data_IF_584429252803
#
_entry.id   IF_584429252803
#
_cell.length_a   1.000
_cell.length_b   1.000
_cell.length_c   1.000
_cell.angle_alpha   90.00
_cell.angle_beta   90.00
_cell.angle_gamma   90.00
#
_symmetry.space_group_name_H-M   'P 1'
#
loop_
_entity.id
_entity.type
_entity.pdbx_description
1 polymer ?
#
# COMPACT_ATOMS: atom_id res chain seq x y z
N UNK A 1 31.73 -41.49 61.50
CA UNK A 1 31.79 -40.07 61.07
C UNK A 1 32.16 -40.16 59.82
N UNK A 2 31.34 -39.60 58.39
CA UNK A 2 29.83 -38.86 58.73
C UNK A 2 30.23 -37.46 57.25
N UNK A 3 30.07 -38.46 56.45
CA UNK A 3 30.35 -37.38 54.87
C UNK A 3 29.35 -36.62 54.40
N UNK A 4 29.07 -35.16 54.49
CA UNK A 4 28.21 -34.54 54.09
C UNK A 4 28.08 -34.89 52.71
N UNK A 5 26.71 -35.33 51.72
CA UNK A 5 26.35 -35.34 50.64
C UNK A 5 25.56 -33.61 50.37
N UNK A 6 26.40 -32.69 49.04
CA UNK A 6 25.38 -31.79 49.11
C UNK A 6 24.77 -32.26 47.50
N UNK A 7 23.31 -31.48 48.21
CA UNK A 7 22.26 -31.72 47.45
C UNK A 7 21.89 -30.30 46.72
N UNK A 8 22.34 -30.17 45.18
CA UNK A 8 21.88 -29.13 44.56
C UNK A 8 20.56 -29.54 43.86
N UNK A 9 19.20 -28.89 44.15
CA UNK A 9 18.58 -28.97 43.04
C UNK A 9 17.72 -27.82 42.54
N UNK A 10 17.74 -27.31 41.55
CA UNK A 10 16.73 -26.60 40.66
C UNK A 10 16.79 -26.75 39.66
N UNK A 11 15.74 -27.14 38.75
CA UNK A 11 15.80 -27.75 37.57
C UNK A 11 15.57 -25.92 36.56
N UNK A 12 16.36 -26.54 35.59
CA UNK A 12 16.06 -25.95 34.52
C UNK A 12 15.38 -26.39 33.43
N UNK A 13 13.73 -26.63 33.71
CA UNK A 13 12.90 -26.82 32.14
C UNK A 13 13.17 -26.07 30.76
N UNK A 14 14.08 -26.94 30.30
CA UNK A 14 14.11 -26.50 28.60
C UNK A 14 13.35 -26.27 27.75
N UNK A 15 12.93 -24.75 27.68
CA UNK A 15 12.52 -23.96 26.51
C UNK A 15 12.50 -24.56 25.41
N UNK A 16 11.84 -25.80 24.87
CA UNK A 16 12.36 -25.82 23.42
C UNK A 16 12.09 -24.67 22.67
N UNK A 17 12.69 -24.06 22.51
CA UNK A 17 13.15 -23.15 21.15
C UNK A 17 13.31 -23.93 19.78
N UNK A 18 11.58 -23.92 19.68
CA UNK A 18 11.75 -24.17 17.62
C UNK A 18 12.40 -23.27 17.08
N UNK A 19 13.53 -23.50 16.44
CA UNK A 19 14.36 -22.77 15.47
C UNK A 19 13.31 -22.87 13.88
N UNK A 20 12.38 -21.97 13.77
CA UNK A 20 11.90 -22.22 12.67
C UNK A 20 12.49 -21.16 11.50
N UNK A 21 13.62 -22.39 11.02
CA UNK A 21 14.15 -22.01 9.37
C UNK A 21 13.72 -20.85 8.76
N UNK A 22 14.62 -19.95 7.79
CA UNK A 22 15.53 -18.93 6.91
C UNK A 22 14.38 -19.13 5.39
N UNK A 23 12.85 -18.44 5.85
CA UNK A 23 12.15 -18.64 4.09
C UNK A 23 12.00 -16.61 4.33
N UNK A 24 11.89 -16.00 3.21
CA UNK A 24 11.86 -14.33 3.55
C UNK A 24 9.98 -14.59 4.43
N UNK A 25 10.07 -14.43 5.11
CA UNK A 25 8.92 -14.61 6.26
C UNK A 25 8.34 -13.27 5.90
N UNK A 26 6.67 -13.67 5.68
CA UNK A 26 5.66 -12.62 5.92
C UNK A 26 5.93 -11.58 7.02
N UNK A 27 6.02 -10.26 7.30
CA UNK A 27 5.54 -9.89 8.32
C UNK A 27 4.70 -10.09 9.53
N UNK A 28 4.87 -10.35 10.47
CA UNK A 28 3.96 -11.02 11.45
C UNK A 28 3.06 -9.78 11.93
N UNK A 29 1.33 -10.54 12.01
CA UNK A 29 0.19 -9.53 12.03
C UNK A 29 0.33 -8.68 12.53
N UNK A 30 1.34 -8.47 14.07
CA UNK A 30 1.10 -7.34 15.00
C UNK A 30 2.10 -6.17 14.17
N UNK A 31 2.98 -7.11 13.11
CA UNK A 31 4.05 -5.92 12.69
C UNK A 31 3.26 -5.20 11.59
N UNK A 32 2.20 -5.84 10.76
CA UNK A 32 1.59 -5.35 10.19
C UNK A 32 0.51 -4.15 10.29
N UNK A 33 -0.42 -4.63 11.67
CA UNK A 33 -0.97 -3.88 12.38
C UNK A 33 -0.67 -2.03 12.70
N UNK A 34 0.91 -2.42 13.18
CA UNK A 34 1.92 -1.31 13.87
C UNK A 34 1.97 -0.51 12.29
N UNK A 35 2.64 -0.82 11.65
CA UNK A 35 2.38 -0.38 10.47
C UNK A 35 1.75 0.66 9.89
N UNK A 36 0.50 0.10 9.41
CA UNK A 36 -0.79 0.99 9.68
C UNK A 36 -0.94 1.92 10.42
N UNK A 37 -1.26 1.34 11.53
CA UNK A 37 -1.18 2.17 12.87
C UNK A 37 0.02 3.37 12.92
N UNK A 38 1.07 3.03 12.57
CA UNK A 38 2.03 4.62 12.25
C UNK A 38 1.30 5.43 11.14
N UNK A 39 1.10 5.12 10.16
CA UNK A 39 1.00 5.51 9.18
C UNK A 39 -0.56 6.38 8.98
N UNK A 40 -1.81 5.74 9.58
CA UNK A 40 -2.99 6.64 10.19
C UNK A 40 -2.56 7.58 11.35
N UNK A 41 -1.32 7.24 12.21
CA UNK A 41 -0.99 8.40 13.12
C UNK A 41 -0.42 9.77 12.08
N UNK A 42 0.10 8.94 10.70
CA UNK A 42 1.22 10.22 10.41
C UNK A 42 0.03 11.59 9.93
N UNK A 43 -0.90 10.35 9.06
CA UNK A 43 -2.06 11.29 8.68
C UNK A 43 -2.74 12.18 9.45
N UNK A 44 -3.30 11.44 10.83
CA UNK A 44 -3.96 12.25 11.72
C UNK A 44 -2.85 13.33 12.50
N UNK A 45 -1.35 13.55 12.26
CA UNK A 45 -0.74 14.37 12.73
C UNK A 45 -0.53 15.29 12.09
N UNK A 46 -0.81 15.23 10.47
CA UNK A 46 -0.75 16.82 9.40
C UNK A 46 -1.88 17.46 9.60
N UNK A 47 -3.26 16.81 9.80
CA UNK A 47 -4.69 16.84 9.38
C UNK A 47 -4.63 18.08 10.96
N UNK A 48 -4.17 17.36 12.38
CA UNK A 48 -4.26 17.98 13.68
C UNK A 48 -3.50 19.54 13.20
N UNK A 49 -2.50 19.57 12.92
CA UNK A 49 -1.58 21.06 12.58
C UNK A 49 -2.47 22.30 11.36
N UNK A 50 -3.03 21.93 10.60
CA UNK A 50 -4.25 22.45 9.57
C UNK A 50 -4.96 22.98 10.35
N UNK A 51 -5.29 24.21 10.84
CA UNK A 51 -6.06 25.35 11.45
C UNK A 51 -7.80 24.81 10.72
N UNK A 52 -7.97 24.46 9.97
CA UNK A 52 -9.40 24.14 9.41
C UNK A 52 -9.96 22.85 10.36
N UNK A 53 -8.43 21.67 11.01
CA UNK A 53 -9.16 20.85 11.39
C UNK A 53 -8.55 20.61 12.73
N UNK A 54 -7.93 21.67 12.99
CA UNK A 54 -7.56 21.72 14.34
C UNK A 54 -8.17 22.68 15.66
N UNK A 55 -8.95 22.96 15.48
CA UNK A 55 -10.31 23.77 16.02
C UNK A 55 -11.30 22.70 16.42
N UNK A 56 -11.72 21.53 15.58
CA UNK A 56 -12.63 20.65 15.94
C UNK A 56 -11.66 19.30 16.84
N UNK A 57 -10.57 19.26 17.16
CA UNK A 57 -9.67 18.66 17.80
C UNK A 57 -9.65 18.43 19.38
N UNK A 58 -10.45 19.51 19.99
CA UNK A 58 -10.29 19.91 21.32
C UNK A 58 -12.03 19.78 22.00
N UNK A 59 -12.40 19.57 21.33
CA UNK A 59 -13.70 19.59 21.89
C UNK A 59 -14.33 17.85 22.50
N UNK A 60 -14.50 17.38 23.20
CA UNK A 60 -14.59 16.32 23.31
C UNK A 60 -15.67 15.25 22.86
N UNK A 61 -15.99 16.10 21.73
CA UNK A 61 -17.56 15.78 21.58
C UNK A 61 -17.19 15.22 19.76
N UNK A 62 -17.16 14.23 19.57
CA UNK A 62 -17.26 13.24 18.24
C UNK A 62 -18.36 13.92 17.51
N UNK A 63 -19.30 14.51 17.27
CA UNK A 63 -20.04 15.07 16.70
C UNK A 63 -19.84 16.25 15.64
N UNK A 64 -18.63 16.85 16.19
CA UNK A 64 -18.14 17.85 15.26
C UNK A 64 -16.91 17.67 14.74
N UNK A 65 -16.26 16.45 14.86
CA UNK A 65 -15.11 16.19 13.95
C UNK A 65 -15.70 15.88 12.33
N UNK A 66 -14.35 15.80 11.32
CA UNK A 66 -14.78 15.90 10.39
C UNK A 66 -14.87 14.53 9.74
N UNK A 67 -15.86 14.00 9.02
CA UNK A 67 -15.54 12.79 8.19
C UNK A 67 -14.36 11.65 8.05
N UNK A 68 -13.46 12.62 7.44
CA UNK A 68 -12.10 11.87 7.24
C UNK A 68 -11.49 11.74 8.39
N UNK A 69 -11.28 12.49 9.79
CA UNK A 69 -10.38 11.97 10.97
C UNK A 69 -11.25 11.19 11.31
N UNK A 70 -12.67 11.08 11.67
CA UNK A 70 -13.70 9.89 11.85
C UNK A 70 -13.27 8.66 11.60
N UNK A 71 -13.02 8.63 9.97
CA UNK A 71 -12.85 7.77 9.34
C UNK A 71 -11.67 7.23 10.15
N UNK A 72 -10.53 7.34 9.90
CA UNK A 72 -8.97 7.20 10.22
C UNK A 72 -9.11 6.80 11.75
N UNK A 73 -10.05 7.54 12.82
CA UNK A 73 -9.72 7.13 14.07
C UNK A 73 -10.52 5.90 14.11
N UNK A 74 -11.50 5.33 13.56
CA UNK A 74 -12.49 4.41 13.47
C UNK A 74 -11.08 3.08 13.07
N UNK A 75 -10.90 3.30 11.91
CA UNK A 75 -9.72 2.34 11.43
C UNK A 75 -8.97 2.10 12.57
N UNK A 76 -8.21 3.06 12.86
CA UNK A 76 -7.22 2.92 14.09
C UNK A 76 -7.88 2.21 15.29
N UNK A 77 -9.14 2.24 15.85
CA UNK A 77 -9.50 1.51 16.64
C UNK A 77 -9.71 -0.19 16.44
N UNK A 78 -10.06 -0.49 15.32
CA UNK A 78 -9.95 -1.65 14.49
C UNK A 78 -9.20 -2.36 13.87
N UNK A 79 -8.12 -2.37 13.47
CA UNK A 79 -6.55 -2.78 13.43
C UNK A 79 -6.44 -3.43 14.23
N UNK A 80 -6.22 -3.48 15.84
CA UNK A 80 -6.02 -4.02 16.77
C UNK A 80 -6.90 -5.31 17.21
N UNK A 81 -8.09 -5.39 16.38
CA UNK A 81 -9.33 -6.30 16.81
C UNK A 81 -9.11 -7.21 15.79
N UNK A 82 -8.41 -7.57 14.85
CA UNK A 82 -8.13 -7.92 13.48
C UNK A 82 -7.32 -9.02 13.91
N UNK A 83 -7.60 -10.54 14.39
CA UNK A 83 -7.08 -11.49 14.61
C UNK A 83 -6.65 -12.10 13.72
N UNK A 84 -7.21 -12.13 12.92
CA UNK A 84 -7.09 -13.14 12.00
C UNK A 84 -5.49 -13.09 11.15
N UNK A 85 -5.32 -14.15 10.05
CA UNK A 85 -3.96 -13.00 9.20
C UNK A 85 -4.23 -12.48 8.18
N UNK A 86 -3.49 -11.38 7.81
CA UNK A 86 -3.61 -10.26 7.34
C UNK A 86 -4.05 -10.24 5.99
N UNK A 87 -3.65 -11.20 5.14
CA UNK A 87 -4.36 -11.72 4.10
C UNK A 87 -5.60 -12.02 3.76
N UNK A 88 -6.26 -12.48 4.59
CA UNK A 88 -8.18 -12.70 4.84
C UNK A 88 -8.47 -11.17 4.88
N UNK A 89 -7.92 -10.31 5.53
CA UNK A 89 -8.33 -9.33 5.84
C UNK A 89 -8.64 -8.45 4.65
N UNK A 90 -10.07 -8.17 3.75
CA UNK A 90 -10.36 -7.20 2.93
C UNK A 90 -9.26 -5.92 2.60
N UNK A 91 -8.21 -5.63 1.98
CA UNK A 91 -7.15 -4.45 2.21
C UNK A 91 -8.21 -2.82 1.98
N UNK A 92 -9.71 -3.39 1.13
CA UNK A 92 -10.23 -1.66 1.06
C UNK A 92 -11.00 -1.30 2.83
N UNK A 93 -10.94 -2.32 3.35
CA UNK A 93 -11.51 -1.54 4.60
C UNK A 93 -10.23 -0.64 5.61
N UNK A 94 -8.90 -0.68 5.23
CA UNK A 94 -7.54 -0.53 5.60
C UNK A 94 -7.08 0.80 5.06
N UNK A 95 -7.11 0.42 3.33
CA UNK A 95 -6.93 1.75 2.50
C UNK A 95 -7.89 3.04 2.25
N UNK A 96 -9.34 2.35 2.34
CA UNK A 96 -9.82 3.69 2.11
C UNK A 96 -10.55 4.45 2.65
N UNK A 97 -9.71 4.73 3.82
CA UNK A 97 -9.93 6.39 4.69
C UNK A 97 -8.38 6.99 4.14
N UNK A 98 -7.65 6.35 3.92
CA UNK A 98 -6.54 7.09 3.08
C UNK A 98 -6.85 7.45 1.47
N UNK A 99 -7.89 6.61 0.57
CA UNK A 99 -7.74 7.00 -0.63
C UNK A 99 -9.23 8.27 -0.25
N UNK A 100 -9.82 8.30 0.82
CA UNK A 100 -10.91 8.97 1.10
C UNK A 100 -10.24 10.68 1.06
N UNK A 101 -9.26 10.65 1.76
CA UNK A 101 -8.28 11.97 2.08
C UNK A 101 -7.63 11.95 0.93
N UNK A 102 -7.28 11.33 -0.43
CA UNK A 102 -6.40 11.47 -1.35
C UNK A 102 -7.98 12.31 -2.45
N UNK A 103 -8.68 11.81 -1.96
CA UNK A 103 -10.40 12.40 -3.15
C UNK A 103 -10.62 13.68 -2.84
N UNK A 104 -10.08 13.91 -1.60
CA UNK A 104 -10.85 15.38 -0.82
C UNK A 104 -10.64 16.36 -1.52
N UNK A 105 -11.55 17.22 -2.26
CA UNK A 105 -10.87 18.82 -2.28
C UNK A 105 -10.87 19.67 -1.36
N UNK A 106 -10.70 18.93 0.17
CA UNK A 106 -11.26 19.61 1.30
C UNK A 106 -9.55 19.49 2.08
N UNK A 107 -8.50 18.71 1.35
CA UNK A 107 -7.41 18.46 2.03
C UNK A 107 -6.26 19.53 0.63
N UNK A 108 -5.21 19.94 1.85
CA UNK A 108 -4.14 20.23 1.27
C UNK A 108 -3.23 19.84 0.72
N UNK A 109 -2.29 20.40 -0.42
CA UNK A 109 -1.46 19.57 -0.48
C UNK A 109 -0.35 19.01 0.87
N UNK A 110 -0.16 19.41 1.66
CA UNK A 110 0.54 18.46 2.46
C UNK A 110 -0.28 17.22 3.41
N UNK A 111 -1.54 17.56 3.66
CA UNK A 111 -2.34 16.45 3.84
C UNK A 111 -2.40 15.24 2.86
N UNK A 112 -2.59 15.79 1.61
CA UNK A 112 -2.85 14.48 0.44
C UNK A 112 -1.19 13.97 -0.14
N UNK A 113 -0.26 14.81 0.58
CA UNK A 113 0.86 13.99 0.10
C UNK A 113 1.66 13.37 0.92
N UNK A 114 0.62 13.60 2.77
CA UNK A 114 1.28 12.23 3.87
C UNK A 114 0.35 10.78 3.30
N UNK A 115 -0.85 11.21 2.88
CA UNK A 115 -1.87 9.87 2.47
C UNK A 115 -1.36 9.67 1.14
N UNK A 116 -0.89 10.12 0.57
CA UNK A 116 0.02 9.10 -0.68
C UNK A 116 1.06 8.43 -0.51
N UNK A 117 1.84 9.20 0.42
CA UNK A 117 2.88 8.47 0.94
C UNK A 117 2.82 7.35 1.60
N UNK A 118 1.79 7.45 2.69
CA UNK A 118 0.80 6.08 3.11
C UNK A 118 0.54 4.89 2.25
N UNK A 119 -0.03 5.46 1.69
CA UNK A 119 -0.93 4.36 0.78
C UNK A 119 0.37 3.57 -0.36
N UNK A 120 1.55 4.42 -0.50
CA UNK A 120 3.05 3.95 -1.31
C UNK A 120 3.62 3.00 -0.03
N UNK A 121 3.89 3.13 1.18
CA UNK A 121 3.99 1.95 1.96
C UNK A 121 3.18 0.97 2.05
N UNK A 122 2.53 0.99 2.62
CA UNK A 122 1.51 0.03 2.45
C UNK A 122 1.36 -0.93 1.15
N UNK A 123 1.29 -0.33 0.24
CA UNK A 123 1.91 -1.51 -1.78
C UNK A 123 3.03 -2.11 -1.34
N UNK A 124 4.08 -0.91 -1.15
CA UNK A 124 5.67 -1.94 -0.67
C UNK A 124 5.81 -2.38 0.09
N UNK A 125 5.61 -2.30 1.14
CA UNK A 125 5.96 -3.41 2.32
C UNK A 125 5.54 -4.74 2.55
N UNK A 126 4.99 -5.20 1.33
CA UNK A 126 4.23 -6.89 1.40
C UNK A 126 2.96 -7.18 2.21
N UNK A 127 2.74 -5.82 2.35
CA UNK A 127 1.30 -5.71 3.90
C UNK A 127 0.46 -6.66 2.86
N UNK A 128 0.27 -6.22 1.43
CA UNK A 128 -0.99 -6.89 0.45
C UNK A 128 0.22 -7.72 -0.77
N UNK A 129 -0.68 -8.92 -1.20
CA UNK A 129 0.00 -9.51 -2.01
C UNK A 129 -0.89 -10.15 -3.16
N UNK A 130 -1.15 -11.00 -4.16
CA UNK A 130 -1.68 -11.62 -4.96
C UNK A 130 -2.98 -12.40 -4.40
N UNK A 131 -2.04 -13.08 -3.62
CA UNK A 131 -2.77 -13.81 -2.40
C UNK A 131 -3.91 -13.20 -1.80
N UNK A 132 -3.94 -11.88 -1.34
CA UNK A 132 -4.88 -11.56 -0.33
C UNK A 132 -6.16 -11.28 -0.70
N UNK A 133 -7.09 -11.48 0.23
CA UNK A 133 -8.55 -11.59 -0.56
C UNK A 133 -9.03 -10.55 -1.35
N UNK A 134 -9.93 -10.23 -2.20
CA UNK A 134 -10.04 -9.30 -2.67
C UNK A 134 -8.90 -7.76 -3.04
N UNK A 135 -8.17 -8.13 -3.50
CA UNK A 135 -6.61 -7.58 -4.03
C UNK A 135 -7.38 -6.77 -5.19
N UNK A 136 -7.96 -7.12 -6.61
CA UNK A 136 -7.99 -6.70 -7.77
C UNK A 136 -8.72 -5.95 -7.29
N UNK A 137 -10.07 -5.47 -6.13
CA UNK A 137 -11.03 -4.05 -6.10
C UNK A 137 -10.42 -3.43 -5.31
N UNK A 138 -9.15 -3.57 -3.85
CA UNK A 138 -8.33 -2.91 -3.64
C UNK A 138 -7.17 -2.05 -4.25
N UNK A 139 -6.75 -2.79 -5.55
CA UNK A 139 -5.91 -2.17 -6.45
C UNK A 139 -6.39 -1.48 -7.24
N UNK A 140 -7.44 -1.53 -7.75
CA UNK A 140 -8.63 -0.73 -8.70
C UNK A 140 -8.88 0.66 -7.86
N UNK A 141 -9.41 0.62 -6.95
CA UNK A 141 -9.62 1.61 -5.79
C UNK A 141 -8.65 2.42 -5.58
N UNK A 142 -7.31 1.97 -5.76
CA UNK A 142 -6.17 2.58 -5.42
C UNK A 142 -5.76 3.59 -6.57
N UNK A 143 -5.67 2.93 -7.49
CA UNK A 143 -5.64 3.51 -8.90
C UNK A 143 -6.93 4.65 -9.33
N UNK A 144 -7.95 4.22 -8.95
CA UNK A 144 -8.86 5.28 -9.10
C UNK A 144 -8.68 6.27 -8.62
N UNK A 145 -8.39 6.54 -7.13
CA UNK A 145 -8.49 7.43 -5.84
C UNK A 145 -6.80 8.13 -6.55
N UNK A 146 -6.10 7.68 -6.94
CA UNK A 146 -4.52 8.00 -7.04
C UNK A 146 -4.91 9.04 -8.20
N UNK A 147 -5.29 8.14 -9.40
CA UNK A 147 -5.54 9.20 -10.69
C UNK A 147 -6.39 10.19 -10.97
N UNK A 148 -7.41 10.54 -9.63
CA UNK A 148 -8.55 11.17 -9.47
C UNK A 148 -8.15 12.29 -8.62
N UNK A 149 -7.20 12.33 -7.71
CA UNK A 149 -6.42 12.81 -6.56
C UNK A 149 -6.92 14.32 -7.08
N UNK A 150 -7.24 14.90 -5.99
CA UNK A 150 -7.35 16.62 -5.94
C UNK A 150 -7.05 17.11 -4.54
N UNK A 151 -6.62 18.10 -4.93
CA UNK A 151 -5.85 18.96 -3.91
C UNK A 151 -5.96 20.17 -3.78
N UNK A 152 -6.26 21.22 -2.91
CA UNK A 152 -5.95 22.97 -3.19
C UNK A 152 -4.59 23.23 -3.07
N UNK A 153 -3.92 23.77 -4.42
CA UNK A 153 -2.99 23.72 -4.47
C UNK A 153 -2.26 25.38 -3.82
N UNK A 154 -1.75 25.25 -2.84
CA UNK A 154 -1.61 26.53 -1.42
C UNK A 154 0.13 27.06 -2.39
N UNK A 155 0.75 26.66 -2.83
CA UNK A 155 2.21 26.55 -3.55
C UNK A 155 3.00 25.77 -4.17
N UNK A 156 3.33 26.36 -5.83
CA UNK A 156 4.26 25.69 -6.19
C UNK A 156 5.01 24.39 -5.77
N UNK A 157 6.04 24.19 -4.94
CA UNK A 157 6.47 23.18 -4.72
C UNK A 157 5.60 22.14 -3.76
N UNK A 158 4.70 22.77 -2.83
CA UNK A 158 4.13 21.48 -2.32
C UNK A 158 2.91 20.25 -3.26
N UNK A 159 2.82 21.08 -4.81
CA UNK A 159 1.70 20.70 -5.80
C UNK A 159 3.17 19.61 -6.46
N UNK A 160 4.60 19.80 -6.90
CA UNK A 160 5.62 19.42 -7.56
C UNK A 160 5.69 17.63 -6.70
N UNK A 161 5.81 18.26 -5.01
CA UNK A 161 5.78 16.59 -4.07
C UNK A 161 4.75 15.57 -4.26
N UNK A 162 3.26 16.16 -4.27
CA UNK A 162 1.79 15.80 -4.49
C UNK A 162 2.46 15.31 -6.06
N UNK A 163 2.46 15.51 -7.31
CA UNK A 163 3.05 15.54 -8.03
C UNK A 163 3.97 13.85 -8.61
N UNK A 164 5.38 14.10 -7.77
CA UNK A 164 6.18 13.12 -7.39
C UNK A 164 5.34 11.78 -6.80
N UNK A 165 4.54 12.17 -5.73
CA UNK A 165 3.85 11.01 -4.48
C UNK A 165 3.28 10.31 -5.50
N UNK A 166 2.66 10.72 -6.36
CA UNK A 166 1.38 10.41 -7.90
C UNK A 166 1.87 9.38 -8.10
N UNK A 167 2.71 9.98 -9.11
CA UNK A 167 3.80 8.62 -9.71
C UNK A 167 4.26 7.99 -9.33
N UNK A 168 5.05 7.70 -7.73
CA UNK A 168 5.56 6.96 -6.83
C UNK A 168 4.19 5.84 -6.45
N UNK A 169 3.08 6.07 -6.13
CA UNK A 169 2.06 5.08 -5.98
C UNK A 169 1.58 4.25 -7.35
N UNK A 170 1.87 5.11 -8.34
CA UNK A 170 0.87 5.02 -9.52
C UNK A 170 2.05 4.04 -10.45
N UNK A 171 3.34 3.87 -10.24
CA UNK A 171 4.68 3.08 -9.96
C UNK A 171 4.33 1.86 -9.58
N UNK A 172 4.45 1.61 -8.09
CA UNK A 172 4.25 0.35 -7.60
C UNK A 172 2.91 -0.50 -7.03
N UNK A 173 1.91 0.20 -8.25
CA UNK A 173 0.45 -0.63 -8.17
C UNK A 173 1.18 -1.38 -9.48
N UNK A 174 2.01 -1.22 -10.65
CA UNK A 174 2.12 -1.76 -11.70
C UNK A 174 3.52 -2.60 -10.89
N UNK A 175 4.82 -2.75 -10.38
CA UNK A 175 5.45 -3.04 -9.79
C UNK A 175 5.22 -4.62 -9.04
N UNK A 176 4.33 -3.94 -8.49
CA UNK A 176 3.70 -5.32 -6.93
C UNK A 176 3.23 -6.15 -7.63
N UNK A 177 3.67 -7.46 -7.18
CA UNK A 177 3.27 -8.59 -7.38
C UNK A 177 1.68 -8.57 -7.74
N UNK A 178 0.58 -7.55 -6.75
CA UNK A 178 -0.71 -7.72 -7.59
C UNK A 178 -1.46 -7.21 -8.61
N UNK A 179 -0.29 -6.24 -9.42
CA UNK A 179 -0.08 -5.92 -10.35
C UNK A 179 -1.27 -6.91 -11.95
N UNK A 180 -0.83 -7.77 -11.38
CA UNK A 180 -1.53 -9.16 -12.36
C UNK A 180 -3.14 -9.11 -12.19
N UNK A 181 -3.73 -8.87 -11.38
CA UNK A 181 -4.97 -8.21 -11.23
C UNK A 181 -5.00 -6.63 -11.38
N UNK A 182 -4.51 -5.82 -12.03
CA UNK A 182 -5.20 -4.66 -12.87
C UNK A 182 -5.41 -4.99 -14.11
N UNK A 183 -6.82 -4.47 -14.45
CA UNK A 183 -6.90 -4.70 -15.92
C UNK A 183 -6.28 -3.66 -16.72
N UNK A 184 -6.74 -3.98 -18.19
CA UNK A 184 -5.84 -3.44 -19.10
C UNK A 184 -6.59 -1.68 -19.20
N UNK A 185 -8.07 -1.32 -18.70
CA UNK A 185 -8.18 -0.24 -18.21
C UNK A 185 -7.26 0.86 -17.17
N UNK A 186 -7.50 0.01 -16.24
CA UNK A 186 -6.48 1.04 -15.29
C UNK A 186 -4.89 0.77 -15.60
N UNK A 187 -4.30 -0.04 -16.65
CA UNK A 187 -3.02 -0.11 -16.79
C UNK A 187 -3.39 1.20 -17.56
N UNK A 188 -3.95 1.07 -18.56
CA UNK A 188 -4.05 2.45 -19.83
C UNK A 188 -4.00 3.89 -18.90
N UNK A 189 -5.10 4.55 -17.79
CA UNK A 189 -5.31 5.29 -16.83
C UNK A 189 -4.30 5.65 -16.30
N UNK A 190 -3.42 4.27 -15.80
CA UNK A 190 -2.10 5.05 -14.79
C UNK A 190 -1.06 5.52 -15.79
N UNK A 191 -0.49 4.95 -17.37
CA UNK A 191 0.12 5.42 -18.10
C UNK A 191 -0.63 6.97 -19.03
N UNK A 192 -1.50 7.26 -19.15
CA UNK A 192 -2.06 8.37 -19.35
C UNK A 192 -1.98 9.19 -18.27
N UNK A 193 -2.36 8.68 -16.95
CA UNK A 193 -2.30 9.69 -15.65
C UNK A 193 -0.68 10.13 -15.55
N UNK A 194 0.74 9.43 -15.55
CA UNK A 194 2.03 9.55 -16.15
C UNK A 194 2.28 10.22 -16.68
N UNK A 195 1.25 10.10 -18.41
CA UNK A 195 2.10 10.72 -19.15
C UNK A 195 1.83 12.29 -19.27
N UNK A 196 0.73 12.63 -18.49
CA UNK A 196 -0.33 14.06 -18.44
C UNK A 196 0.95 14.83 -17.15
N UNK A 197 1.37 13.96 -16.37
CA UNK A 197 2.32 14.92 -15.24
C UNK A 197 3.77 14.49 -15.89
N UNK A 198 4.32 13.71 -16.52
CA UNK A 198 5.77 14.51 -17.54
C UNK A 198 5.16 15.63 -18.08
N UNK A 199 4.32 15.66 -18.77
CA UNK A 199 4.04 16.87 -20.14
C UNK A 199 4.05 17.95 -18.52
N UNK A 200 3.18 18.07 -17.72
CA UNK A 200 3.12 19.21 -16.45
C UNK A 200 4.35 19.48 -16.30
N UNK A 201 5.29 18.44 -15.51
CA UNK A 201 6.36 18.61 -15.18
C UNK A 201 7.40 19.28 -16.36
N UNK A 202 7.39 19.61 -17.69
CA UNK A 202 8.24 20.09 -18.26
C UNK A 202 8.79 21.21 -17.68
N UNK A 203 7.39 22.19 -17.17
CA UNK A 203 7.38 23.99 -16.63
C UNK A 203 8.03 23.84 -15.29
N UNK A 204 7.93 23.02 -14.49
CA UNK A 204 8.52 22.45 -13.34
C UNK A 204 9.76 22.49 -12.92
N UNK A 205 10.17 22.00 -11.39
CA UNK A 205 11.65 21.92 -11.20
C UNK A 205 12.40 20.49 -11.54
N UNK A 206 13.59 20.99 -12.45
CA UNK A 206 14.67 19.91 -13.07
C UNK A 206 14.48 18.61 -12.22
N UNK A 207 14.03 18.69 -10.76
CA UNK A 207 13.92 17.14 -9.84
C UNK A 207 12.54 16.48 -10.17
N UNK A 208 11.93 17.01 -10.10
CA UNK A 208 10.43 16.55 -10.81
C UNK A 208 10.39 16.18 -12.44
N UNK A 209 10.76 16.98 -13.14
CA UNK A 209 11.32 16.40 -14.84
C UNK A 209 11.90 15.37 -14.67
N UNK A 210 13.25 15.29 -14.03
CA UNK A 210 14.13 14.21 -13.87
C UNK A 210 13.16 12.62 -12.82
N UNK A 211 12.43 13.04 -12.40
CA UNK A 211 11.54 12.09 -11.72
C UNK A 211 10.85 11.43 -12.40
N UNK A 212 9.80 12.49 -13.54
CA UNK A 212 8.80 11.85 -13.81
C UNK A 212 9.31 11.45 -15.21
N UNK A 213 10.11 11.67 -15.64
CA UNK A 213 10.88 11.07 -17.00
C UNK A 213 11.54 9.73 -16.49
N UNK A 214 11.76 9.28 -15.39
CA UNK A 214 12.28 8.20 -14.82
C UNK A 214 11.38 7.28 -14.41
N UNK A 215 10.41 7.96 -13.82
CA UNK A 215 9.07 6.94 -13.63
C UNK A 215 8.61 6.76 -14.85
N UNK A 216 8.27 7.12 -15.84
CA UNK A 216 7.25 6.94 -17.07
C UNK A 216 8.38 5.91 -18.08
N UNK A 217 9.60 5.88 -17.92
CA UNK A 217 10.56 4.56 -18.36
C UNK A 217 10.05 3.64 -17.11
N UNK A 218 10.66 3.32 -15.92
CA UNK A 218 10.01 2.56 -15.67
C UNK A 218 9.37 1.81 -15.45
N UNK A 219 7.60 2.05 -15.68
CA UNK A 219 6.26 2.03 -15.63
C UNK A 219 6.07 0.99 -17.41
N UNK A 220 7.08 1.87 -18.33
CA UNK A 220 6.95 1.13 -19.55
C UNK A 220 7.45 -0.34 -19.15
N UNK A 221 8.97 -0.15 -18.52
CA UNK A 221 9.23 -1.02 -18.72
C UNK A 221 8.67 -2.53 -17.89
N UNK A 222 8.24 -1.91 -16.73
CA UNK A 222 7.43 -3.33 -16.20
C UNK A 222 6.37 -3.83 -16.42
N UNK A 223 5.67 -2.74 -17.49
CA UNK A 223 4.38 -3.11 -18.22
C UNK A 223 4.95 -4.12 -19.75
N UNK A 224 5.63 -4.23 -20.05
CA UNK A 224 6.52 -5.21 -21.02
C UNK A 224 6.75 -6.12 -20.77
N UNK A 225 7.04 -5.89 -19.26
CA UNK A 225 8.37 -7.35 -18.73
C UNK A 225 7.42 -8.69 -18.87
N UNK A 226 5.68 -8.11 -18.40
CA UNK A 226 4.79 -8.68 -17.93
C UNK A 226 4.12 -9.99 -19.52
N UNK A 227 4.27 -8.57 -20.50
CA UNK A 227 4.03 -9.30 -21.95
C UNK A 227 4.79 -11.05 -22.46
N UNK A 228 6.09 -10.75 -21.70
CA UNK A 228 7.16 -12.03 -22.17
C UNK A 228 6.04 -13.67 -20.82
N UNK A 229 5.74 -13.30 -20.34
CA UNK A 229 4.86 -14.22 -20.08
C UNK A 229 3.87 -14.86 -20.25
N UNK A 230 3.07 -13.66 -21.38
CA UNK A 230 1.58 -14.34 -22.44
C UNK A 230 2.29 -15.24 -23.27
N UNK A 231 3.07 -15.43 -24.08
CA UNK A 231 3.60 -16.40 -25.04
C UNK A 231 4.10 -17.78 -24.44
N UNK A 232 4.40 -17.41 -22.89
CA UNK A 232 4.79 -18.79 -22.41
C UNK A 232 2.92 -19.65 -22.12
N UNK A 233 2.24 -19.15 -22.14
CA UNK A 233 0.97 -19.64 -21.64
C UNK A 233 -0.32 -19.85 -22.31
N UNK A 234 0.16 -19.50 -23.60
CA UNK A 234 -0.51 -20.16 -24.94
C UNK A 234 0.00 -21.23 -25.01
N UNK A 235 1.49 -21.23 -25.56
CA UNK A 235 2.07 -22.52 -25.88
C UNK A 235 1.91 -23.89 -24.74
N UNK A 236 1.49 -23.38 -23.43
CA UNK A 236 1.38 -24.53 -22.83
C UNK A 236 -0.40 -24.96 -22.30
N UNK A 237 -1.32 -24.21 -23.28
CA UNK A 237 -2.61 -24.53 -23.66
C UNK A 237 -2.76 -25.46 -24.90
N UNK A 238 -1.91 -25.31 -25.96
CA UNK A 238 -1.70 -26.12 -27.08
C UNK A 238 -0.99 -27.31 -26.99
N UNK A 239 -0.56 -27.65 -25.65
CA UNK A 239 0.42 -28.62 -25.67
C UNK A 239 -0.49 -30.10 -24.71
N UNK A 240 -1.68 -29.46 -24.56
CA UNK A 240 -2.85 -30.27 -23.61
C UNK A 240 -3.81 -31.19 -24.43
N UNK A 241 -3.37 -30.81 -25.99
CA UNK A 241 -4.60 -31.10 -26.57
C UNK A 241 -4.13 -32.38 -27.91
N UNK A 242 -2.95 -32.75 -27.58
CA UNK A 242 -2.32 -33.60 -28.86
C UNK A 242 -2.21 -35.14 -28.07
N UNK A 243 -2.56 -35.22 -27.23
CA UNK A 243 -2.37 -36.49 -26.38
C UNK A 243 -3.46 -37.86 -26.12
N UNK A 244 -4.39 -37.70 -27.04
CA UNK A 244 -5.50 -38.86 -27.74
C UNK A 244 -6.53 -39.27 -28.62
N UNK A 245 -5.07 -39.65 -29.69
CA UNK A 245 -5.43 -40.58 -30.80
C UNK A 245 -4.58 -41.33 -31.39
N UNK A 246 -4.31 -42.42 -30.94
CA UNK A 246 -3.50 -43.15 -31.89
C UNK A 246 -3.33 -44.99 -30.90
N UNK A 247 -4.35 -45.31 -30.66
CA UNK A 247 -4.53 -47.22 -30.43
C UNK A 247 -5.81 -48.03 -31.16
N UNK A 248 -5.13 -48.66 -31.97
CA UNK A 248 -5.94 -49.17 -32.54
C UNK A 248 -6.60 -49.16 -33.84
#
# INVERSE_FOLDING_TARGET
MGNVKLQMQTGINAMEEEAGQSGAGYPSKTTVACMINAEIGAVLAVMRRNVRWGVHYMSDDDQLEHSLVQSLKALRRQIFSWHSQWHVINPVLYLQPFLDVIQSDETGAPITGVALSSVYKILTLDVIDQNTVNIGDAMHLVVDAVTSCRFEVTDPGSEEVVLMKILQVLLACVKSKASVMLSNQHICTIVNTCFRIVHQAGTKSELLQRIARYTMHELVRSIFSHLQDIDVTEHALENGSTALKEEV
#
